data_IF_379807319974
#
_entry.id   IF_379807319974
#
_cell.length_a   1.000
_cell.length_b   1.000
_cell.length_c   1.000
_cell.angle_alpha   90.00
_cell.angle_beta   90.00
_cell.angle_gamma   90.00
#
_symmetry.space_group_name_H-M   'P 1'
#
loop_
_entity.id
_entity.type
_entity.pdbx_description
1 polymer ?
#
# COMPACT_ATOMS: atom_id res chain seq x y z
N UNK A 1 16.08 11.78 -1.10
CA UNK A 1 14.54 11.63 -1.39
C UNK A 1 14.44 10.04 -0.44
N UNK A 2 13.17 10.16 0.29
CA UNK A 2 12.63 9.28 1.16
C UNK A 2 11.65 8.36 0.75
N UNK A 3 11.87 6.73 1.09
CA UNK A 3 11.17 5.66 0.06
C UNK A 3 10.17 5.49 1.11
N UNK A 4 8.63 5.58 0.96
CA UNK A 4 7.80 4.90 1.85
C UNK A 4 7.38 3.58 1.18
N UNK A 5 7.32 2.80 2.00
CA UNK A 5 7.39 1.40 1.41
C UNK A 5 5.63 0.88 2.26
N UNK A 6 4.90 0.57 1.32
CA UNK A 6 3.44 0.72 1.27
C UNK A 6 3.00 -0.64 0.97
N UNK A 7 1.94 -1.45 1.78
CA UNK A 7 1.27 -2.67 1.42
C UNK A 7 -0.21 -2.55 1.75
N UNK A 8 -1.00 -3.52 0.81
CA UNK A 8 -2.47 -2.91 0.46
C UNK A 8 -2.78 -4.64 0.96
N UNK A 9 -3.93 -4.50 1.33
CA UNK A 9 -5.13 -5.84 1.34
C UNK A 9 -6.01 -5.07 0.70
N UNK A 10 -6.77 -5.71 -0.06
CA UNK A 10 -7.75 -5.65 -1.15
C UNK A 10 -8.94 -6.91 -1.68
N UNK A 11 -10.19 -6.54 -1.46
CA UNK A 11 -11.26 -7.93 -1.75
C UNK A 11 -11.10 -7.91 -3.21
N UNK A 12 -10.21 -8.02 -3.64
CA UNK A 12 -10.08 -8.57 -5.23
C UNK A 12 -8.74 -8.00 -6.22
N UNK A 13 -8.74 -8.55 -7.55
CA UNK A 13 -7.17 -8.15 -8.19
C UNK A 13 -7.40 -6.38 -8.78
N UNK A 14 -8.22 -6.07 -8.70
CA UNK A 14 -8.04 -4.25 -9.53
C UNK A 14 -9.00 -3.64 -8.67
N UNK A 15 -8.53 -2.02 -8.65
CA UNK A 15 -9.34 -1.26 -8.57
C UNK A 15 -10.40 -0.77 -9.17
N UNK A 16 -11.57 -0.14 -8.55
CA UNK A 16 -12.56 0.36 -9.15
C UNK A 16 -13.75 -0.91 -8.92
N UNK A 17 -13.69 -1.96 -9.96
CA UNK A 17 -14.28 -3.11 -9.64
C UNK A 17 -14.00 -3.85 -8.27
N UNK A 18 -13.08 -3.71 -7.47
CA UNK A 18 -12.85 -4.58 -6.18
C UNK A 18 -12.65 -2.91 -5.64
N UNK A 19 -12.38 -3.51 -4.00
CA UNK A 19 -12.20 -2.22 -3.06
C UNK A 19 -10.69 -2.73 -2.78
N UNK A 20 -9.63 -1.01 -1.95
CA UNK A 20 -8.94 -1.34 -1.48
C UNK A 20 -9.47 -1.35 -0.13
N UNK A 21 -9.53 -2.12 0.98
CA UNK A 21 -9.83 -2.45 2.30
C UNK A 21 -9.07 -1.91 3.46
N UNK A 22 -7.60 -2.19 3.90
CA UNK A 22 -6.71 -1.35 4.13
C UNK A 22 -5.22 -1.25 3.50
N UNK A 23 -4.24 -0.78 4.13
CA UNK A 23 -3.14 -0.52 3.77
C UNK A 23 -2.23 0.02 4.61
N UNK A 24 -0.73 -0.55 5.02
CA UNK A 24 -0.15 -0.18 5.87
C UNK A 24 1.12 0.80 4.86
N UNK A 25 1.77 1.84 5.89
CA UNK A 25 2.89 2.94 4.86
C UNK A 25 3.85 2.94 6.23
N UNK A 26 4.88 2.63 5.48
CA UNK A 26 6.30 3.39 6.60
C UNK A 26 7.34 4.01 5.59
N UNK A 27 7.70 4.63 6.63
CA UNK A 27 8.80 5.79 5.80
C UNK A 27 10.55 5.19 6.62
N UNK A 28 10.92 4.34 5.32
CA UNK A 28 12.48 3.57 4.93
C UNK A 28 13.44 4.36 5.96
N UNK A 29 13.77 4.36 6.91
CA UNK A 29 14.37 4.90 7.74
C UNK A 29 15.01 3.84 8.89
N UNK A 30 16.30 4.50 9.40
CA UNK A 30 16.60 3.16 10.52
C UNK A 30 15.87 2.42 11.59
N UNK A 31 14.82 4.16 12.22
CA UNK A 31 14.03 3.96 13.43
C UNK A 31 12.84 3.33 13.12
N UNK A 32 12.07 2.78 11.38
CA UNK A 32 11.31 2.44 11.39
C UNK A 32 9.70 2.79 12.30
N UNK A 33 9.73 3.80 12.85
CA UNK A 33 8.73 4.04 13.76
C UNK A 33 7.35 5.39 13.15
N UNK A 34 7.83 5.42 11.58
CA UNK A 34 6.53 6.57 11.30
C UNK A 34 5.87 6.06 10.64
N UNK A 35 4.88 5.26 11.21
CA UNK A 35 4.08 4.62 10.40
C UNK A 35 2.18 5.32 10.03
N UNK A 36 1.59 4.79 8.95
CA UNK A 36 0.45 5.20 8.13
C UNK A 36 -0.06 3.68 8.37
N UNK A 37 -1.69 3.54 9.11
CA UNK A 37 -2.68 2.55 8.62
C UNK A 37 -3.61 3.28 8.34
N UNK A 38 -3.97 2.70 6.98
CA UNK A 38 -5.72 3.41 6.25
C UNK A 38 -6.41 1.96 6.53
N UNK A 39 -7.53 2.32 6.94
CA UNK A 39 -8.74 0.96 6.99
C UNK A 39 -9.91 2.04 6.10
N UNK A 40 -10.29 1.21 4.87
CA UNK A 40 -11.45 1.92 4.25
C UNK A 40 -12.01 1.11 3.75
N UNK A 41 -13.37 2.06 3.50
CA UNK A 41 -14.72 1.43 3.35
C UNK A 41 -14.94 0.92 2.08
N UNK A 42 -15.16 0.03 1.75
CA UNK A 42 -15.65 -0.58 0.46
C UNK A 42 -16.25 0.23 -1.12
N UNK A 43 -16.02 0.54 -1.85
CA UNK A 43 -16.01 1.07 -2.74
C UNK A 43 -16.68 0.82 -4.18
N UNK A 44 -17.19 -0.84 -4.40
CA UNK A 44 -18.13 -1.85 -4.81
C UNK A 44 -18.55 -2.88 -4.20
N UNK A 45 -19.73 -3.16 -4.79
CA UNK A 45 -20.48 -4.27 -3.92
C UNK A 45 -19.97 -5.84 -4.60
N UNK A 46 -19.27 -5.68 -5.35
CA UNK A 46 -18.20 -6.73 -6.28
C UNK A 46 -17.15 -7.64 -5.08
N UNK A 47 -16.99 -8.18 -4.45
CA UNK A 47 -15.60 -8.69 -3.46
C UNK A 47 -15.76 -10.29 -3.73
N UNK A 48 -14.63 -10.86 -3.42
CA UNK A 48 -14.01 -12.09 -3.96
C UNK A 48 -14.12 -12.49 -1.84
N UNK A 49 -14.84 -13.44 -1.54
CA UNK A 49 -14.39 -13.78 -0.15
C UNK A 49 -12.72 -14.35 -0.12
N UNK A 50 -12.07 -14.97 -0.76
CA UNK A 50 -10.84 -15.41 -0.24
C UNK A 50 -9.63 -14.50 -0.47
N UNK A 51 -9.66 -13.48 -1.26
CA UNK A 51 -9.19 -12.16 -1.61
C UNK A 51 -9.65 -11.32 0.39
N UNK A 52 -10.73 -10.85 0.75
CA UNK A 52 -11.47 -10.07 1.47
C UNK A 52 -10.51 -10.80 3.09
N UNK A 53 -10.56 -12.27 3.39
CA UNK A 53 -10.37 -12.45 3.91
C UNK A 53 -8.67 -12.87 4.75
N UNK A 54 -7.89 -11.88 3.85
CA UNK A 54 -6.24 -11.89 4.11
C UNK A 54 -6.38 -10.66 4.50
N UNK A 55 -7.26 -9.30 4.65
CA UNK A 55 -7.22 -8.58 5.13
C UNK A 55 -7.51 -8.75 7.12
N UNK A 56 -7.97 -10.05 6.99
CA UNK A 56 -8.41 -10.56 8.43
C UNK A 56 -9.75 -9.66 9.08
N UNK A 57 -10.58 -9.54 8.12
CA UNK A 57 -11.86 -8.57 8.00
C UNK A 57 -13.26 -9.34 7.53
N UNK A 58 -13.80 -9.25 8.43
CA UNK A 58 -15.89 -9.58 7.82
C UNK A 58 -16.02 -8.60 6.62
N UNK A 59 -16.38 -8.32 6.03
CA UNK A 59 -17.59 -7.39 5.03
C UNK A 59 -17.85 -6.73 5.83
N UNK A 60 -18.78 -7.05 6.82
CA UNK A 60 -19.81 -6.05 7.38
C UNK A 60 -18.43 -5.09 8.04
N UNK A 61 -17.78 -5.70 8.84
CA UNK A 61 -17.03 -4.99 9.56
C UNK A 61 -16.33 -3.91 8.40
N UNK A 62 -15.65 -4.02 7.26
CA UNK A 62 -15.58 -3.14 6.06
C UNK A 62 -16.30 -1.95 5.72
N UNK A 63 -17.94 -2.42 6.02
CA UNK A 63 -18.81 -1.51 6.06
C UNK A 63 -18.62 0.06 6.65
N UNK A 64 -18.27 -0.48 7.77
CA UNK A 64 -17.86 0.33 8.89
C UNK A 64 -16.53 1.06 8.66
N UNK A 65 -15.97 1.23 7.95
CA UNK A 65 -14.71 1.90 7.51
C UNK A 65 -14.48 3.33 7.30
N UNK A 66 -13.90 3.92 7.43
CA UNK A 66 -13.92 5.46 6.76
C UNK A 66 -14.10 5.65 5.38
N UNK A 67 -14.49 6.48 5.00
CA UNK A 67 -14.92 6.96 3.91
C UNK A 67 -13.54 6.81 3.20
N UNK A 68 -13.34 6.74 1.50
CA UNK A 68 -12.13 6.70 1.11
C UNK A 68 -11.63 7.66 0.94
N UNK A 69 -12.30 8.91 0.21
CA UNK A 69 -11.67 10.55 0.14
C UNK A 69 -10.94 10.58 1.33
N UNK A 70 -11.43 10.16 2.89
CA UNK A 70 -11.12 10.68 4.18
C UNK A 70 -9.88 10.46 4.51
N UNK A 71 -9.70 8.83 4.62
CA UNK A 71 -8.21 7.90 4.35
C UNK A 71 -7.44 8.73 3.54
N UNK A 72 -7.36 8.64 2.28
CA UNK A 72 -6.82 9.36 1.42
C UNK A 72 -6.16 10.51 1.38
N UNK A 73 -7.16 11.57 2.09
CA UNK A 73 -6.71 13.16 2.37
C UNK A 73 -6.17 12.86 3.96
N UNK A 74 -6.01 12.33 4.43
CA UNK A 74 -5.18 11.57 5.89
C UNK A 74 -3.94 11.17 5.64
N UNK A 75 -3.82 10.16 4.32
CA UNK A 75 -2.75 9.91 3.89
C UNK A 75 -1.64 10.98 3.28
N UNK A 76 -2.35 11.95 2.42
CA UNK A 76 -1.47 12.41 1.24
C UNK A 76 -1.33 13.73 2.60
N UNK A 77 -1.73 14.21 3.75
CA UNK A 77 -1.44 14.70 5.08
C UNK A 77 -0.26 14.02 5.40
N UNK A 78 -0.25 13.32 6.20
CA UNK A 78 1.00 12.13 6.73
C UNK A 78 1.99 12.50 5.72
N UNK A 79 1.82 11.90 3.86
CA UNK A 79 2.72 12.19 3.28
C UNK A 79 3.46 13.85 3.60
N UNK A 80 3.12 14.58 3.61
CA UNK A 80 3.40 16.12 3.36
C UNK A 80 4.11 16.22 4.86
N UNK A 81 3.81 15.91 5.90
CA UNK A 81 4.47 16.07 6.96
C UNK A 81 5.42 15.44 7.50
N UNK A 82 5.81 14.08 6.93
CA UNK A 82 7.04 13.06 7.10
C UNK A 82 8.10 13.40 6.50
N UNK A 83 7.75 14.02 4.94
CA UNK A 83 8.78 13.29 3.95
C UNK A 83 9.18 14.83 3.29
N UNK A 84 8.62 15.74 3.47
CA UNK A 84 9.40 17.37 3.58
C UNK A 84 9.72 17.62 2.01
N UNK A 85 9.80 16.82 0.61
CA UNK A 85 10.19 16.39 -0.63
C UNK A 85 9.00 15.65 -1.28
N UNK A 86 8.85 15.03 -1.81
CA UNK A 86 8.04 13.84 -3.03
C UNK A 86 9.30 12.99 -2.61
N UNK A 87 8.12 12.14 -1.78
CA UNK A 87 8.95 10.61 -1.81
C UNK A 87 8.67 9.50 -3.07
N UNK A 88 9.47 8.18 -3.01
CA UNK A 88 9.53 7.26 -3.76
C UNK A 88 8.27 6.45 -3.57
N UNK A 89 7.55 6.24 -3.71
CA UNK A 89 6.99 4.80 -3.62
C UNK A 89 7.53 3.23 -3.81
N UNK A 90 7.50 2.61 -3.14
CA UNK A 90 8.22 0.91 -2.68
C UNK A 90 7.37 0.47 -2.28
N UNK A 91 7.29 -1.00 -2.76
CA UNK A 91 6.66 -2.13 -2.55
C UNK A 91 7.05 -3.56 -2.80
N UNK A 92 7.29 -4.61 -2.12
CA UNK A 92 6.78 -6.12 -2.37
C UNK A 92 6.27 -6.45 -3.27
N UNK A 93 5.08 -6.54 -2.97
CA UNK A 93 3.83 -6.69 -4.58
C UNK A 93 3.92 -5.33 -5.29
N UNK A 94 4.28 -5.04 -6.22
CA UNK A 94 4.72 -3.66 -6.65
C UNK A 94 3.23 -3.39 -7.41
N UNK A 95 3.33 -3.76 -8.58
CA UNK A 95 2.20 -4.20 -9.46
C UNK A 95 1.01 -3.87 -8.39
N UNK A 96 0.54 -4.56 -8.10
CA UNK A 96 -0.51 -5.01 -7.23
C UNK A 96 -0.92 -3.74 -6.41
N UNK A 97 -0.01 -3.35 -5.00
CA UNK A 97 0.29 -2.12 -3.97
C UNK A 97 -0.43 -1.01 -4.94
N UNK A 98 0.90 -0.48 -6.35
CA UNK A 98 0.53 0.41 -6.62
C UNK A 98 -0.63 0.79 -7.41
N UNK A 99 -1.31 -0.15 -8.43
CA UNK A 99 -2.41 -0.07 -9.07
C UNK A 99 -3.53 0.64 -7.84
N UNK A 100 -3.78 0.02 -6.89
CA UNK A 100 -4.67 0.37 -5.76
C UNK A 100 -4.30 1.84 -5.31
N UNK A 101 -3.10 2.01 -5.03
CA UNK A 101 -2.79 3.02 -4.33
C UNK A 101 -2.79 4.58 -5.04
N UNK A 102 -2.87 4.27 -6.67
CA UNK A 102 -2.25 5.20 -7.46
C UNK A 102 -3.78 5.30 -7.85
N UNK A 103 -4.76 4.43 -8.03
CA UNK A 103 -6.24 4.21 -8.43
C UNK A 103 -7.48 5.59 -8.01
N UNK A 104 -6.87 5.07 -6.35
CA UNK A 104 -7.32 5.88 -5.43
C UNK A 104 -6.77 7.08 -4.89
N UNK A 105 -5.77 7.95 -4.78
CA UNK A 105 -5.61 8.99 -5.19
C UNK A 105 -5.53 9.63 -6.33
N UNK A 106 -5.69 9.34 -7.34
CA UNK A 106 -6.39 10.00 -8.54
C UNK A 106 -8.00 10.15 -8.44
N UNK A 107 -8.49 8.72 -8.14
CA UNK A 107 -10.27 8.79 -8.32
C UNK A 107 -10.54 9.76 -6.82
N UNK A 108 -9.82 9.73 -5.49
CA UNK A 108 -10.80 10.69 -4.96
C UNK A 108 -9.66 11.87 -4.89
N UNK A 109 -8.73 12.21 -5.08
CA UNK A 109 -7.93 13.52 -4.41
C UNK A 109 -7.73 14.16 -5.99
N UNK A 110 -7.63 13.42 -7.26
CA UNK A 110 -7.12 13.79 -8.36
C UNK A 110 -6.19 14.07 -8.73
N UNK A 111 -5.21 13.39 -8.04
CA UNK A 111 -3.40 13.85 -7.76
C UNK A 111 -3.09 13.18 -6.88
N UNK A 112 -1.62 12.26 -7.33
CA UNK A 112 -0.97 11.40 -6.41
C UNK A 112 0.61 11.86 -6.04
N UNK A 113 0.63 11.99 -4.83
CA UNK A 113 1.50 12.52 -3.92
C UNK A 113 3.11 11.68 -4.65
N UNK A 114 2.86 10.67 -5.24
CA UNK A 114 4.41 9.42 -5.11
C UNK A 114 4.70 9.89 -6.63
N UNK A 115 4.05 10.51 -7.07
CA UNK A 115 4.19 10.83 -8.99
C UNK A 115 3.47 9.55 -9.24
N UNK A 116 4.40 9.54 -10.52
CA UNK A 116 3.70 8.34 -11.53
C UNK A 116 4.42 6.78 -11.91
N UNK A 117 5.68 6.97 -10.81
CA UNK A 117 6.71 6.15 -10.74
C UNK A 117 6.57 5.08 -9.54
N UNK A 118 6.76 4.24 -9.76
CA UNK A 118 7.06 2.74 -8.24
C UNK A 118 8.00 2.35 -8.52
N UNK A 119 8.66 1.83 -7.05
CA UNK A 119 10.00 0.45 -7.27
C UNK A 119 9.09 -0.62 -6.47
N UNK A 120 10.17 -1.76 -7.33
CA UNK A 120 9.89 -2.76 -6.46
C UNK A 120 11.16 -3.23 -5.93
N UNK A 121 10.39 -3.58 -4.38
CA UNK A 121 11.99 -3.97 -3.34
C UNK A 121 12.59 -5.25 -3.76
N UNK A 122 11.80 -6.30 -4.46
CA UNK A 122 12.55 -7.24 -4.78
C UNK A 122 14.02 -7.31 -6.24
N UNK A 123 13.67 -6.29 -7.22
CA UNK A 123 14.24 -5.81 -8.42
C UNK A 123 15.22 -4.85 -7.96
N UNK A 124 14.66 -3.82 -6.76
CA UNK A 124 15.71 -3.39 -6.20
C UNK A 124 16.72 -4.07 -4.89
N UNK A 125 16.03 -4.88 -4.77
CA UNK A 125 17.31 -6.03 -3.72
C UNK A 125 18.59 -6.50 -4.64
N UNK A 126 17.83 -7.59 -5.85
CA UNK A 126 18.60 -7.98 -6.75
C UNK A 126 19.62 -7.44 -7.58
N UNK A 127 18.88 -5.94 -7.90
CA UNK A 127 20.21 -4.95 -8.64
C UNK A 127 21.46 -4.63 -7.68
N UNK A 128 20.82 -4.43 -6.39
CA UNK A 128 22.31 -4.22 -5.30
C UNK A 128 23.17 -5.62 -5.23
N UNK A 129 22.38 -6.90 -5.11
CA UNK A 129 23.53 -8.01 -5.45
C UNK A 129 24.23 -8.23 -6.33
N UNK A 130 23.47 -7.52 -7.41
CA UNK A 130 23.70 -8.00 -9.31
C UNK A 130 23.70 -9.27 -9.39
N UNK A 131 22.56 -10.14 -9.06
CA UNK A 131 22.37 -11.25 -8.74
C UNK A 131 20.61 -11.15 -9.37
N UNK A 132 20.09 -11.54 -10.20
CA UNK A 132 18.94 -11.57 -10.71
C UNK A 132 18.00 -12.82 -9.85
N UNK A 133 18.33 -14.08 -9.34
CA UNK A 133 17.89 -15.00 -8.70
C UNK A 133 17.97 -14.41 -7.47
N UNK A 134 19.03 -13.39 -7.03
CA UNK A 134 18.88 -13.50 -5.48
C UNK A 134 17.26 -12.86 -4.56
N UNK A 135 17.13 -13.50 -3.31
CA UNK A 135 16.38 -12.97 -2.63
C UNK A 135 16.60 -12.65 -1.30
N UNK A 136 15.85 -11.79 -0.44
CA UNK A 136 15.62 -11.65 0.88
C UNK A 136 14.74 -12.22 1.36
N UNK A 137 14.01 -13.53 1.39
CA UNK A 137 13.00 -13.97 2.02
C UNK A 137 13.58 -14.81 3.31
N UNK A 138 15.38 -15.19 3.86
CA UNK A 138 15.94 -15.01 4.88
C UNK A 138 15.82 -13.42 5.59
N UNK A 139 15.42 -12.53 5.86
CA UNK A 139 15.84 -11.27 5.94
C UNK A 139 14.67 -11.24 7.01
N UNK A 140 13.39 -11.35 6.65
CA UNK A 140 12.31 -11.54 7.34
C UNK A 140 12.79 -11.78 9.26
N UNK A 141 11.97 -11.04 9.79
CA UNK A 141 12.12 -11.20 10.66
C UNK A 141 11.11 -12.08 11.66
N UNK A 142 9.83 -11.70 11.20
CA UNK A 142 8.53 -11.96 11.75
C UNK A 142 8.25 -13.39 10.51
N UNK A 143 7.46 -13.53 10.99
CA UNK A 143 6.64 -14.77 10.21
C UNK A 143 5.34 -13.83 9.16
N UNK A 144 5.49 -14.24 7.66
CA UNK A 144 4.38 -13.36 6.95
C UNK A 144 3.19 -14.50 7.51
N UNK A 145 2.40 -13.17 8.34
CA UNK A 145 0.94 -13.04 8.57
C UNK A 145 0.14 -13.02 7.78
N UNK A 146 -0.45 -13.82 6.97
CA UNK A 146 -1.63 -13.57 6.19
C UNK A 146 -2.50 -13.58 6.39
#
# INVERSE_FOLDING_TARGET
>A
MPYIMVDVEADGPIPGDFSMICFGAIVVEPALNRTFYGQVKPISDGYRPDALAVSGFTRERCLGFDEPQAVMEAFERWIAETCGERPLFISDNNGFDWQFINWYFHHFLGRNPFGHSSTNLGSLYKGMQRDAFANFKRLRKSKHTH
#
